data_IF_948409183474
#
_entry.id   IF_948409183474
#
_cell.length_a   1.000
_cell.length_b   1.000
_cell.length_c   1.000
_cell.angle_alpha   90.00
_cell.angle_beta   90.00
_cell.angle_gamma   90.00
#
_symmetry.space_group_name_H-M   'P 1'
#
loop_
_entity.id
_entity.type
_entity.pdbx_description
1 polymer ?
#
# COMPACT_ATOMS: atom_id res chain seq x y z
N UNK A 1 11.33 0.27 11.57
CA UNK A 1 9.63 -0.17 11.35
C UNK A 1 9.04 0.40 11.99
N UNK A 2 8.92 1.20 13.40
CA UNK A 2 8.24 2.12 13.79
C UNK A 2 8.22 3.28 12.77
N UNK A 3 9.56 3.99 12.49
CA UNK A 3 9.17 5.03 11.30
C UNK A 3 8.57 5.30 10.44
N UNK A 4 8.31 4.04 9.96
CA UNK A 4 7.96 3.65 8.35
C UNK A 4 6.04 4.11 8.60
N UNK A 5 5.41 3.15 9.58
CA UNK A 5 4.68 3.90 10.13
C UNK A 5 4.16 5.22 10.51
N UNK A 6 5.17 5.32 11.39
CA UNK A 6 4.85 6.74 12.10
C UNK A 6 4.80 7.80 10.13
N UNK A 7 5.40 7.41 9.60
CA UNK A 7 5.30 8.17 8.00
C UNK A 7 3.88 8.19 7.24
N UNK A 8 3.96 6.57 7.83
CA UNK A 8 2.04 6.57 6.96
C UNK A 8 1.29 7.13 7.72
N UNK A 9 1.00 7.14 8.89
CA UNK A 9 0.40 8.49 9.93
C UNK A 9 0.95 9.26 9.55
N UNK A 10 2.05 10.20 8.99
CA UNK A 10 1.94 11.80 9.02
C UNK A 10 1.26 11.60 7.91
N UNK A 11 2.01 11.41 6.97
CA UNK A 11 1.27 11.18 5.65
C UNK A 11 0.28 10.52 5.44
N UNK A 12 -0.98 10.51 5.99
CA UNK A 12 -2.69 10.43 6.02
C UNK A 12 -3.06 9.44 5.69
N UNK A 13 -1.92 8.18 5.20
CA UNK A 13 -1.90 6.93 4.33
C UNK A 13 -3.45 6.36 4.98
N UNK A 14 -3.58 6.32 6.61
CA UNK A 14 -4.79 5.43 7.03
C UNK A 14 -6.06 5.85 6.81
N UNK A 15 -6.36 7.30 6.39
CA UNK A 15 -7.65 7.71 5.77
C UNK A 15 -8.37 6.96 4.73
N UNK A 16 -7.40 6.35 3.98
CA UNK A 16 -8.27 5.61 2.91
C UNK A 16 -7.52 3.78 3.29
N UNK A 17 -6.85 3.59 3.98
CA UNK A 17 -6.37 2.20 4.18
C UNK A 17 -5.98 1.65 5.76
N UNK A 18 -6.25 0.74 6.18
CA UNK A 18 -6.21 0.20 7.21
C UNK A 18 -4.98 -1.38 7.18
N UNK A 19 -4.05 -1.58 7.73
CA UNK A 19 -3.46 -2.87 8.14
C UNK A 19 -4.18 -4.11 7.46
N UNK A 20 -4.83 -4.51 8.12
CA UNK A 20 -5.98 -5.73 7.77
C UNK A 20 -7.26 -5.52 7.32
N UNK A 21 -8.18 -4.22 7.16
CA UNK A 21 -9.47 -4.08 7.12
C UNK A 21 -9.65 -3.42 5.34
N UNK A 22 -10.97 -3.60 4.97
CA UNK A 22 -10.41 -2.51 3.79
C UNK A 22 -11.08 -0.96 3.99
N UNK A 23 -10.87 0.07 3.80
CA UNK A 23 -11.45 1.32 4.39
C UNK A 23 -12.06 1.57 2.47
N UNK A 24 -10.95 2.56 1.85
CA UNK A 24 -11.17 3.37 0.50
C UNK A 24 -10.75 2.32 -0.06
N UNK A 25 -9.35 1.86 -0.29
CA UNK A 25 -8.12 1.12 -0.51
C UNK A 25 -8.00 -0.06 0.20
N UNK A 26 -7.36 -1.30 -0.49
CA UNK A 26 -7.24 -2.32 -0.22
C UNK A 26 -6.19 -2.26 1.40
N UNK A 27 -6.79 -2.82 2.15
CA UNK A 27 -5.84 -3.15 3.49
C UNK A 27 -4.08 -3.72 3.02
N UNK A 28 -3.26 -3.12 3.81
CA UNK A 28 -1.81 -3.32 3.83
C UNK A 28 -1.45 -4.63 3.31
N UNK A 29 -1.89 -5.09 4.43
CA UNK A 29 -1.85 -6.88 3.97
C UNK A 29 -2.66 -7.75 2.99
N UNK A 30 -3.13 -7.06 2.14
CA UNK A 30 -3.73 -7.49 0.88
C UNK A 30 -2.94 -7.30 0.02
N UNK A 31 -2.35 -6.20 0.09
CA UNK A 31 -1.13 -5.39 -0.71
C UNK A 31 0.32 -6.81 -0.62
N UNK A 32 0.59 -7.01 0.36
CA UNK A 32 1.59 -7.77 1.20
C UNK A 32 1.46 -8.93 0.38
N UNK A 33 0.21 -9.77 0.54
CA UNK A 33 -0.12 -10.76 -0.05
C UNK A 33 -0.33 -10.91 -1.29
N UNK A 34 -0.58 -9.71 -2.75
CA UNK A 34 -0.80 -9.90 -4.15
C UNK A 34 0.44 -9.27 -4.70
N UNK A 35 1.77 -8.96 -3.81
CA UNK A 35 2.53 -9.49 -4.45
C UNK A 35 4.58 -10.06 -3.72
N UNK A 36 3.71 -11.12 -3.20
CA UNK A 36 4.10 -11.80 -2.23
C UNK A 36 5.22 -12.54 -3.16
N UNK A 37 6.37 -12.45 -3.36
CA UNK A 37 7.38 -13.01 -4.23
C UNK A 37 7.15 -12.52 -5.44
N UNK A 38 6.27 -11.90 -5.51
CA UNK A 38 7.08 -10.86 -7.11
C UNK A 38 8.89 -9.65 -7.30
N UNK A 39 9.64 -10.29 -7.71
CA UNK A 39 10.88 -8.94 -7.63
C UNK A 39 10.83 -7.76 -7.95
N UNK A 40 9.68 -7.45 -8.40
CA UNK A 40 9.01 -6.13 -8.70
C UNK A 40 8.38 -5.28 -7.91
N UNK A 41 7.64 -6.05 -6.80
CA UNK A 41 6.60 -5.68 -5.45
C UNK A 41 7.43 -4.38 -5.31
N UNK A 42 8.41 -4.29 -4.85
CA UNK A 42 8.87 -2.95 -4.23
C UNK A 42 9.04 -1.57 -5.27
N UNK A 43 9.13 -1.68 -6.33
CA UNK A 43 9.35 -0.70 -7.52
C UNK A 43 7.55 -0.26 -7.73
N UNK A 44 6.55 -1.86 -7.96
CA UNK A 44 5.41 -1.01 -8.43
C UNK A 44 5.04 -0.41 -7.16
N UNK A 45 4.68 -1.27 -5.76
CA UNK A 45 4.55 -0.37 -4.87
C UNK A 45 4.72 1.08 -4.58
N UNK A 46 6.00 1.48 -4.68
CA UNK A 46 6.32 2.62 -4.55
C UNK A 46 6.25 3.60 -5.50
N UNK A 47 6.15 2.88 -6.37
CA UNK A 47 5.66 3.94 -8.03
C UNK A 47 4.15 4.29 -7.95
N UNK A 48 3.39 3.65 -7.20
CA UNK A 48 2.38 3.61 -7.05
C UNK A 48 1.38 4.31 -5.93
N UNK A 49 2.29 4.69 -5.29
CA UNK A 49 2.18 5.83 -4.12
C UNK A 49 2.59 7.12 -4.50
N UNK A 50 3.83 7.01 -5.09
CA UNK A 50 4.17 8.30 -5.76
C UNK A 50 3.30 9.27 -6.56
N UNK A 51 2.67 7.84 -7.72
CA UNK A 51 1.74 9.12 -9.20
C UNK A 51 0.53 8.72 -9.06
N UNK A 52 0.39 7.62 -7.57
CA UNK A 52 -1.10 6.99 -7.71
C UNK A 52 -1.26 5.71 -9.16
N UNK A 53 -2.27 4.81 -8.28
CA UNK A 53 -2.71 4.18 -8.87
C UNK A 53 -4.13 4.11 -9.07
N UNK A 54 -4.78 2.94 -10.80
CA UNK A 54 -5.82 3.05 -10.80
C UNK A 54 -6.30 1.29 -11.72
N UNK A 55 -7.73 0.74 -10.98
CA UNK A 55 -7.90 -0.69 -11.74
C UNK A 55 -7.07 -1.83 -11.48
N UNK A 56 -6.39 -1.53 -9.81
CA UNK A 56 -5.41 -2.60 -9.58
C UNK A 56 -6.17 -3.41 -8.45
N UNK A 57 -7.10 -2.60 -7.98
CA UNK A 57 -7.44 -3.13 -6.52
C UNK A 57 -9.65 -2.27 -6.49
N UNK A 58 -10.14 -2.68 -7.80
CA UNK A 58 -11.31 -1.85 -8.06
C UNK A 58 -11.47 -0.57 -8.53
N UNK A 59 -12.22 0.09 -9.11
CA UNK A 59 -12.48 1.10 -9.40
C UNK A 59 -11.89 2.37 -8.73
N UNK A 60 -12.21 2.34 -8.17
CA UNK A 60 -11.51 3.79 -7.25
C UNK A 60 -10.19 3.85 -7.28
N UNK A 61 -9.76 5.05 -7.97
CA UNK A 61 -8.21 5.17 -7.91
C UNK A 61 -7.65 6.00 -6.74
N UNK A 62 -6.14 5.43 -6.68
CA UNK A 62 -5.31 5.80 -5.52
C UNK A 62 -4.63 7.09 -5.87
N UNK A 63 -5.18 8.64 -5.56
CA UNK A 63 -4.30 9.87 -6.35
C UNK A 63 -2.66 9.43 -5.84
N UNK A 64 -2.05 10.40 -6.43
CA UNK A 64 -0.44 10.57 -6.31
C UNK A 64 -0.32 11.34 -4.60
N UNK A 65 0.42 10.47 -3.96
CA UNK A 65 0.86 11.21 -2.79
C UNK A 65 1.95 11.86 -2.49
N UNK A 66 1.85 13.13 -1.48
CA UNK A 66 2.69 13.99 -1.10
C UNK A 66 4.03 13.25 -0.75
N UNK A 67 5.40 12.28 -1.16
CA UNK A 67 6.21 11.82 -0.97
C UNK A 67 7.31 11.74 -1.27
N UNK A 68 8.65 12.00 -1.55
CA UNK A 68 9.78 11.99 -1.44
C UNK A 68 9.88 10.32 -2.27
N UNK A 69 10.84 10.53 -3.59
CA UNK A 69 10.93 8.68 -3.69
C UNK A 69 11.64 7.66 -2.82
N UNK A 70 11.99 7.95 -1.95
CA UNK A 70 12.97 7.63 -0.89
C UNK A 70 12.03 7.63 0.44
N UNK A 71 10.71 8.13 0.63
CA UNK A 71 9.59 7.75 1.26
C UNK A 71 8.87 7.05 0.90
N UNK A 72 8.49 7.14 -0.85
CA UNK A 72 7.87 5.80 -1.16
C UNK A 72 7.94 4.62 -1.01
N UNK A 73 9.55 4.49 -1.11
CA UNK A 73 10.19 3.31 -1.35
C UNK A 73 10.22 3.11 0.33
N UNK A 74 10.47 3.77 0.78
CA UNK A 74 10.49 3.25 2.67
C UNK A 74 8.83 2.98 3.24
N UNK A 75 7.71 3.51 2.76
CA UNK A 75 6.67 3.26 2.81
C UNK A 75 5.98 1.74 2.17
N UNK A 76 6.71 1.64 1.07
CA UNK A 76 6.11 0.54 0.16
C UNK A 76 6.86 -0.58 0.87
N UNK A 77 8.19 -0.31 1.43
CA UNK A 77 8.94 -1.71 1.87
C UNK A 77 8.01 -1.89 3.33
N UNK A 78 7.54 -1.16 4.07
CA UNK A 78 6.64 -1.37 5.11
C UNK A 78 5.63 -2.04 5.07
N UNK A 79 4.69 -1.71 3.64
CA UNK A 79 3.70 -2.36 3.34
C UNK A 79 3.47 -3.77 2.96
N UNK A 80 4.56 -4.11 2.15
CA UNK A 80 5.16 -5.15 2.02
C UNK A 80 5.21 -6.30 3.20
N UNK A 81 5.97 -5.56 3.75
CA UNK A 81 6.17 -6.65 5.52
C UNK A 81 5.26 -6.61 6.22
N UNK A 82 4.20 -6.37 5.92
CA UNK A 82 2.92 -6.52 6.81
C UNK A 82 2.64 -7.87 6.73
N UNK A 83 1.78 -9.01 7.68
CA UNK A 83 1.55 -10.08 7.45
C UNK A 83 0.55 -10.11 6.37
N UNK A 84 0.67 -11.20 4.93
CA UNK A 84 0.25 -11.66 4.33
C UNK A 84 -1.49 -12.05 4.48
N UNK A 85 -2.85 -11.39 4.03
CA UNK A 85 -3.93 -11.75 4.25
C UNK A 85 -4.53 -12.06 2.94
N UNK A 86 -5.05 -12.90 2.57
CA UNK A 86 -5.95 -12.99 1.14
C UNK A 86 -6.91 -12.02 1.88
N UNK A 87 -7.33 -11.24 0.31
CA UNK A 87 -8.35 -10.57 1.02
C UNK A 87 -9.57 -11.35 0.50
N UNK A 88 -10.79 -10.99 0.89
CA UNK A 88 -11.75 -12.33 1.37
C UNK A 88 -12.41 -12.17 -0.37
N UNK A 89 -12.74 -13.32 -1.00
CA UNK A 89 -13.40 -13.21 -2.38
C UNK A 89 -15.08 -12.95 -2.53
N UNK A 90 -14.75 -12.11 -3.41
CA UNK A 90 -15.89 -11.82 -4.15
C UNK A 90 -16.68 -12.29 -4.16
N UNK A 91 -18.20 -12.48 -3.04
CA UNK A 91 -19.31 -13.42 -3.76
C UNK A 91 -20.28 -13.05 -4.61
#
# INVERSE_FOLDING_TARGET
MAKAKSLAEAKGCFACHQVEAKVVGPAFAWVAYKYKGDPKALSTVSHAIEHGVAGVWGGMPMPAQNVTPEQAKELASWVLAQKPIAPPKAS
#
